data_IF_924536301833
#
_entry.id   IF_924536301833
#
_cell.length_a   1.000
_cell.length_b   1.000
_cell.length_c   1.000
_cell.angle_alpha   90.00
_cell.angle_beta   90.00
_cell.angle_gamma   90.00
#
_symmetry.space_group_name_H-M   'P 1'
#
loop_
_entity.id
_entity.type
_entity.pdbx_description
1 polymer ?
#
# COMPACT_ATOMS: atom_id res chain seq x y z
N UNK A 1 -5.18 1.53 33.98
CA UNK A 1 -5.59 0.07 32.99
C UNK A 1 -5.26 1.29 31.85
N UNK A 2 -4.04 0.49 31.29
CA UNK A 2 -3.88 0.49 29.83
C UNK A 2 -4.56 -0.60 28.83
N UNK A 3 -5.91 0.09 28.45
CA UNK A 3 -6.46 -0.48 27.53
C UNK A 3 -5.86 -1.06 26.02
N UNK A 4 -4.91 -2.16 25.87
CA UNK A 4 -4.65 -2.14 24.74
C UNK A 4 -5.22 -2.79 23.95
N UNK A 5 -6.45 -1.75 23.01
CA UNK A 5 -6.61 -1.95 21.79
C UNK A 5 -5.95 -2.60 21.06
N UNK A 6 -6.27 -4.04 20.51
CA UNK A 6 -5.05 -5.05 19.59
C UNK A 6 -5.95 -4.44 18.43
N UNK A 7 -6.30 -3.31 17.80
CA UNK A 7 -6.68 -3.45 16.79
C UNK A 7 -5.49 -2.78 15.59
N UNK A 8 -5.63 -3.81 14.50
CA UNK A 8 -4.50 -3.56 13.69
C UNK A 8 -4.27 -2.58 13.14
N UNK A 9 -3.04 -2.44 13.07
CA UNK A 9 -2.64 -1.02 12.51
C UNK A 9 -2.92 -0.28 11.38
N UNK A 10 -3.68 0.93 11.28
CA UNK A 10 -4.50 1.18 10.03
C UNK A 10 -3.40 1.44 9.39
N UNK A 11 -3.13 0.98 8.15
CA UNK A 11 -2.14 1.22 7.16
C UNK A 11 -2.75 1.46 5.47
N UNK A 12 -2.00 2.45 4.65
CA UNK A 12 -2.47 1.79 3.28
C UNK A 12 -1.46 0.94 2.71
N UNK A 13 -2.30 0.06 1.96
CA UNK A 13 -1.38 -1.40 1.05
C UNK A 13 -0.98 -0.69 -0.50
N UNK A 14 0.41 -0.43 0.01
CA UNK A 14 0.33 -0.72 -1.83
C UNK A 14 1.13 -1.65 -2.22
N UNK A 15 0.51 -2.54 -3.38
CA UNK A 15 0.71 -3.18 -3.82
C UNK A 15 1.63 -3.11 -5.34
N UNK A 16 2.73 -3.84 -5.75
CA UNK A 16 2.92 -3.71 -7.37
C UNK A 16 3.13 -5.13 -7.68
N UNK A 17 3.29 -5.59 -9.17
CA UNK A 17 3.55 -6.11 -9.93
C UNK A 17 5.20 -6.79 -9.86
N UNK A 18 5.58 -7.95 -10.50
CA UNK A 18 6.83 -8.41 -10.39
C UNK A 18 7.94 -7.61 -11.44
N UNK A 19 9.01 -7.54 -11.17
CA UNK A 19 10.15 -6.31 -11.92
C UNK A 19 9.30 -4.76 -11.77
N UNK A 20 9.25 -4.23 -10.80
CA UNK A 20 8.72 -2.78 -10.94
C UNK A 20 10.07 -2.33 -11.64
N UNK A 21 10.08 -1.37 -13.10
CA UNK A 21 11.28 -0.72 -13.44
C UNK A 21 10.93 0.51 -13.01
N UNK A 22 10.05 1.05 -12.34
CA UNK A 22 9.53 2.76 -12.00
C UNK A 22 9.95 3.13 -10.58
N UNK A 23 10.89 2.53 -9.92
CA UNK A 23 11.46 2.38 -8.54
C UNK A 23 11.12 4.21 -7.87
N UNK A 24 11.35 4.97 -8.86
CA UNK A 24 11.41 6.59 -8.77
C UNK A 24 10.04 7.34 -8.40
N UNK A 25 9.27 6.49 -9.68
CA UNK A 25 7.82 6.59 -8.90
C UNK A 25 7.64 6.12 -7.98
N UNK A 26 7.42 5.06 -7.60
CA UNK A 26 7.10 3.84 -6.27
C UNK A 26 7.95 5.26 -4.78
N UNK A 27 9.10 5.74 -5.37
CA UNK A 27 9.66 6.46 -3.83
C UNK A 27 8.89 7.48 -3.35
N UNK A 28 8.81 8.50 -4.81
CA UNK A 28 8.09 9.32 -4.17
C UNK A 28 6.57 9.29 -4.31
N UNK A 29 5.89 8.88 -4.77
CA UNK A 29 4.99 8.16 -4.00
C UNK A 29 4.80 7.58 -2.16
N UNK A 30 5.84 6.99 -1.86
CA UNK A 30 5.88 6.70 -0.77
C UNK A 30 6.51 7.95 0.40
N UNK A 31 7.04 9.16 -0.40
CA UNK A 31 7.64 10.11 0.37
C UNK A 31 6.18 10.62 0.74
N UNK A 32 5.35 10.89 -0.55
CA UNK A 32 4.34 11.89 -0.01
C UNK A 32 3.45 11.09 0.75
N UNK A 33 3.51 9.84 1.28
CA UNK A 33 2.54 9.31 2.42
C UNK A 33 3.16 9.50 3.69
N UNK A 34 4.52 9.77 3.50
CA UNK A 34 5.23 9.64 4.43
C UNK A 34 5.10 11.38 5.33
N UNK A 35 5.11 11.74 4.02
CA UNK A 35 5.20 13.57 4.66
C UNK A 35 4.10 13.75 5.24
N UNK A 36 2.23 13.83 5.13
CA UNK A 36 1.37 12.89 5.81
C UNK A 36 1.36 12.49 6.68
N UNK A 37 2.39 11.56 7.11
CA UNK A 37 1.89 10.94 8.50
C UNK A 37 1.10 9.51 8.55
N UNK A 38 0.73 9.00 6.89
CA UNK A 38 0.16 8.06 7.01
C UNK A 38 0.89 6.84 7.09
N UNK A 39 0.49 5.86 8.38
CA UNK A 39 1.69 4.69 7.79
C UNK A 39 1.14 3.87 6.72
N UNK A 40 2.42 3.35 5.85
CA UNK A 40 1.67 2.16 4.46
C UNK A 40 2.36 1.18 5.07
N UNK A 41 2.39 -0.28 4.20
CA UNK A 41 2.99 -1.16 4.40
C UNK A 41 2.75 -1.42 2.55
N UNK A 42 3.64 -2.36 1.71
CA UNK A 42 3.99 -2.73 0.50
C UNK A 42 4.03 -3.96 0.56
N UNK A 43 3.73 -4.73 -0.82
CA UNK A 43 2.91 -5.87 -0.90
C UNK A 43 3.33 -6.07 -2.37
N UNK A 44 3.92 -7.32 -2.96
CA UNK A 44 4.16 -7.68 -4.21
C UNK A 44 3.07 -9.19 -4.58
N UNK A 45 2.88 -8.77 -5.77
CA UNK A 45 1.54 -9.94 -5.79
C UNK A 45 1.88 -10.35 -7.39
N UNK A 46 1.69 -11.42 -7.97
CA UNK A 46 1.47 -11.94 -9.40
C UNK A 46 0.94 -10.78 -9.99
N UNK A 47 1.89 -10.39 -11.14
CA UNK A 47 1.39 -9.57 -12.47
C UNK A 47 -0.49 -9.76 -12.86
N UNK A 48 -0.99 -8.42 -12.01
CA UNK A 48 -2.35 -8.33 -12.33
C UNK A 48 -2.18 -6.80 -12.72
N UNK A 49 -3.38 -6.47 -13.50
CA UNK A 49 -3.59 -4.82 -13.60
C UNK A 49 -3.29 -4.05 -12.66
N UNK A 50 -3.49 -2.59 -12.70
CA UNK A 50 -3.01 -2.10 -11.42
C UNK A 50 -4.21 -1.11 -11.04
N UNK A 51 -5.24 -1.64 -11.52
CA UNK A 51 -6.95 -1.35 -10.98
C UNK A 51 -6.76 -2.60 -10.29
N UNK A 52 -6.69 -4.32 -10.64
CA UNK A 52 -6.84 -4.97 -10.04
C UNK A 52 -6.11 -4.92 -8.37
N UNK A 53 -4.57 -4.51 -8.61
CA UNK A 53 -3.60 -4.82 -7.52
C UNK A 53 -3.99 -3.43 -6.54
N UNK A 54 -4.56 -2.16 -6.98
CA UNK A 54 -5.39 -1.19 -6.07
C UNK A 54 -6.23 -1.69 -5.05
N UNK A 55 -7.14 -2.70 -6.23
CA UNK A 55 -8.22 -2.86 -5.16
C UNK A 55 -7.99 -4.03 -4.37
N UNK A 56 -7.11 -5.09 -4.55
CA UNK A 56 -6.65 -6.15 -3.48
C UNK A 56 -6.05 -5.13 -2.64
N UNK A 57 -5.30 -4.40 -2.98
CA UNK A 57 -4.81 -3.61 -2.10
C UNK A 57 -6.17 -2.37 -0.75
N UNK A 58 -6.81 -2.26 -1.52
CA UNK A 58 -7.82 -1.69 -0.74
C UNK A 58 -8.30 -3.08 0.63
N UNK A 59 -8.95 -3.83 -0.27
CA UNK A 59 -9.45 -5.03 1.00
C UNK A 59 -8.37 -5.41 1.90
N UNK A 60 -7.36 -5.29 1.55
CA UNK A 60 -6.11 -5.68 2.40
C UNK A 60 -5.94 -4.93 3.32
N UNK A 61 -6.22 -3.46 3.02
CA UNK A 61 -5.95 -2.31 4.20
C UNK A 61 -7.28 -2.13 5.32
N UNK A 62 -6.80 -2.17 6.17
CA UNK A 62 -7.89 -1.56 7.57
C UNK A 62 -8.32 0.08 7.16
N UNK A 63 -7.65 0.59 6.52
CA UNK A 63 -8.41 1.94 6.03
C UNK A 63 -8.86 1.82 4.65
N UNK A 64 -9.09 0.56 3.87
CA UNK A 64 -9.97 0.91 2.62
C UNK A 64 -8.91 1.53 1.97
N UNK A 65 -7.63 1.69 2.07
CA UNK A 65 -7.16 2.53 0.94
C UNK A 65 -6.06 1.47 0.35
N UNK A 66 -5.92 1.18 -1.29
CA UNK A 66 -5.11 0.33 -1.98
C UNK A 66 -4.41 1.50 -3.03
N UNK A 67 -3.65 1.37 -2.99
CA UNK A 67 -2.46 1.62 -4.48
C UNK A 67 -1.59 0.96 -5.41
N UNK A 68 -2.05 0.58 -6.34
CA UNK A 68 -1.68 -1.03 -7.37
C UNK A 68 -0.75 -0.05 -7.97
N UNK A 69 0.39 -0.26 -8.00
CA UNK A 69 1.15 0.01 -8.92
C UNK A 69 2.09 -1.19 -10.58
N UNK A 70 2.08 -1.03 -11.47
CA UNK A 70 2.37 -1.79 -12.57
C UNK A 70 3.49 -1.33 -13.70
N UNK A 71 4.33 -1.51 -14.40
CA UNK A 71 4.90 -0.70 -15.30
C UNK A 71 4.04 0.37 -16.32
#
# INVERSE_FOLDING_TARGET
MRMDFDAPKPEIKIVHGKNIMFQKVVDEVLHGIEEEGVPFSIEELEDANPVELAFRGAELSHLGVGIGITE
#
